data_IF_282191912796
#
_entry.id   IF_282191912796
#
_cell.length_a   1.000
_cell.length_b   1.000
_cell.length_c   1.000
_cell.angle_alpha   90.00
_cell.angle_beta   90.00
_cell.angle_gamma   90.00
#
_symmetry.space_group_name_H-M   'P 1'
#
loop_
_entity.id
_entity.type
_entity.pdbx_description
1 polymer ?
#
# COMPACT_ATOMS: atom_id res chain seq x y z
N UNK A 1 9.60 -16.24 -25.14
CA UNK A 1 8.67 -16.15 -25.95
C UNK A 1 9.00 -14.34 -26.57
N UNK A 2 10.12 -13.46 -25.72
CA UNK A 2 10.11 -12.19 -26.12
C UNK A 2 9.14 -11.45 -25.81
N UNK A 3 8.18 -11.42 -25.70
CA UNK A 3 6.97 -10.53 -25.92
C UNK A 3 7.21 -9.64 -24.54
N UNK A 4 6.37 -8.49 -24.63
CA UNK A 4 6.52 -7.62 -23.37
C UNK A 4 5.43 -8.05 -22.58
N UNK A 5 6.08 -8.04 -21.07
CA UNK A 5 4.84 -8.45 -19.98
C UNK A 5 4.42 -7.03 -19.25
N UNK A 6 5.14 -6.00 -19.53
CA UNK A 6 4.83 -5.19 -18.62
C UNK A 6 5.85 -3.74 -19.71
N UNK A 7 4.87 -2.15 -19.46
CA UNK A 7 5.67 -0.62 -19.44
C UNK A 7 4.94 -0.39 -18.15
N UNK A 8 6.23 0.71 -18.25
CA UNK A 8 5.69 1.53 -16.62
C UNK A 8 5.99 2.46 -16.79
N UNK A 9 5.36 4.03 -16.48
CA UNK A 9 6.27 5.13 -16.10
C UNK A 9 7.23 5.19 -15.07
N UNK A 10 7.93 6.53 -14.72
CA UNK A 10 8.63 6.30 -13.98
C UNK A 10 8.87 7.88 -13.25
N UNK A 11 8.49 8.69 -12.73
CA UNK A 11 9.37 9.72 -11.89
C UNK A 11 9.75 9.93 -10.82
N UNK A 12 11.05 10.72 -10.61
CA UNK A 12 12.02 10.36 -9.58
C UNK A 12 11.84 8.97 -8.65
N UNK A 13 12.12 7.99 -9.50
CA UNK A 13 12.33 6.33 -9.27
C UNK A 13 11.12 5.87 -8.73
N UNK A 14 9.83 6.32 -8.07
CA UNK A 14 8.35 6.02 -8.26
C UNK A 14 7.82 5.52 -9.17
N UNK A 15 7.19 4.40 -9.04
CA UNK A 15 5.96 4.13 -10.28
C UNK A 15 4.85 5.53 -10.90
N UNK A 16 5.07 6.03 -11.91
CA UNK A 16 3.73 7.59 -11.71
C UNK A 16 3.28 7.27 -13.27
N UNK A 17 2.26 7.56 -13.35
CA UNK A 17 1.20 7.40 -14.84
C UNK A 17 0.95 6.22 -14.93
N UNK A 18 0.63 5.94 -16.68
CA UNK A 18 0.23 4.68 -16.91
C UNK A 18 1.04 3.76 -16.83
N UNK A 19 0.10 2.29 -16.62
CA UNK A 19 1.31 0.84 -16.60
C UNK A 19 0.34 0.22 -17.32
N UNK A 20 0.86 -0.61 -18.11
CA UNK A 20 0.43 -1.65 -19.09
C UNK A 20 0.55 -3.04 -18.77
N UNK A 21 -0.25 -3.58 -19.17
CA UNK A 21 0.37 -4.90 -18.63
C UNK A 21 -0.38 -6.30 -19.97
N UNK A 22 0.57 -6.88 -20.31
CA UNK A 22 0.15 -7.73 -21.42
C UNK A 22 0.01 -8.95 -21.01
N UNK A 23 -0.66 -9.76 -21.81
CA UNK A 23 -0.60 -11.21 -22.21
C UNK A 23 0.29 -11.89 -22.49
N UNK A 24 0.43 -12.87 -22.48
CA UNK A 24 1.95 -14.23 -22.82
C UNK A 24 1.66 -14.23 -24.34
N UNK A 25 0.69 -13.83 -25.18
CA UNK A 25 0.68 -13.91 -26.48
C UNK A 25 1.51 -12.24 -26.88
N UNK A 26 0.79 -10.83 -26.03
CA UNK A 26 1.35 -10.11 -26.72
C UNK A 26 0.32 -9.00 -26.55
N UNK A 27 -0.99 -9.28 -26.21
CA UNK A 27 -1.77 -8.30 -26.52
C UNK A 27 -2.46 -7.76 -25.11
N UNK A 28 -2.78 -6.84 -25.32
CA UNK A 28 -3.31 -5.82 -23.59
C UNK A 28 -4.03 -6.37 -22.73
N UNK A 29 -3.04 -6.66 -21.89
CA UNK A 29 -4.23 -7.23 -20.55
C UNK A 29 -4.90 -6.51 -19.35
N UNK A 30 -4.33 -4.96 -19.72
CA UNK A 30 -4.82 -3.91 -18.47
C UNK A 30 -3.83 -2.81 -18.48
N UNK A 31 -4.99 -1.61 -18.17
CA UNK A 31 -3.97 -0.24 -18.32
C UNK A 31 -4.91 0.31 -16.77
N UNK A 32 -3.46 0.66 -15.99
CA UNK A 32 -3.64 1.39 -14.69
C UNK A 32 -2.94 2.97 -14.82
N UNK A 33 -3.51 3.73 -13.94
CA UNK A 33 -3.19 4.82 -13.96
C UNK A 33 -3.05 5.01 -12.20
N UNK A 34 -1.36 5.43 -12.28
CA UNK A 34 -0.87 4.98 -10.99
C UNK A 34 0.03 6.51 -10.34
N UNK A 35 -0.74 7.27 -9.68
CA UNK A 35 -0.29 8.92 -8.83
C UNK A 35 0.67 7.77 -7.75
N UNK A 36 2.02 8.65 -7.71
CA UNK A 36 2.59 8.69 -6.09
C UNK A 36 2.18 9.54 -5.80
N UNK A 37 2.53 9.44 -4.57
CA UNK A 37 1.80 11.10 -3.28
C UNK A 37 3.23 11.00 -2.48
N UNK A 38 4.74 11.20 -2.90
CA UNK A 38 5.59 11.72 -1.62
C UNK A 38 5.52 11.91 -0.34
N UNK A 39 3.68 12.58 -0.30
CA UNK A 39 3.96 12.87 1.44
C UNK A 39 3.84 11.76 1.83
N UNK A 40 2.71 11.14 1.50
CA UNK A 40 2.10 9.80 2.11
C UNK A 40 3.25 8.46 1.63
N UNK A 41 3.64 8.50 0.88
CA UNK A 41 5.02 7.52 0.30
C UNK A 41 3.84 6.26 0.20
N UNK A 42 2.82 6.67 -0.67
CA UNK A 42 1.79 5.77 -1.56
C UNK A 42 1.69 6.18 -2.84
N UNK A 43 0.97 4.95 -3.38
CA UNK A 43 0.05 5.15 -4.60
C UNK A 43 -1.27 5.04 -4.71
N UNK A 44 -1.78 5.87 -5.44
CA UNK A 44 -3.07 5.72 -6.10
C UNK A 44 -3.21 4.90 -6.99
N UNK A 45 -3.99 3.83 -7.54
CA UNK A 45 -3.90 3.05 -8.48
C UNK A 45 -5.30 2.87 -8.76
N UNK A 46 -5.46 3.61 -10.18
CA UNK A 46 -7.20 3.35 -10.78
C UNK A 46 -6.95 2.27 -11.72
N UNK A 47 -7.96 1.73 -12.11
CA UNK A 47 -8.19 0.92 -12.91
C UNK A 47 -9.05 1.02 -14.05
N UNK A 48 -7.91 1.27 -15.32
CA UNK A 48 -8.94 2.52 -16.09
C UNK A 48 -9.68 1.21 -17.99
N UNK A 49 -8.28 0.29 -17.65
CA UNK A 49 -8.73 -0.80 -18.91
C UNK A 49 -8.57 -2.47 -18.08
N UNK A 50 -9.61 -3.01 -18.51
CA UNK A 50 -9.19 -5.04 -18.52
C UNK A 50 -9.34 -5.60 -19.16
N UNK A 51 -8.91 -6.40 -18.96
CA UNK A 51 -9.15 -7.71 -20.36
C UNK A 51 -9.23 -8.93 -19.67
N UNK A 52 -10.28 -9.92 -19.36
CA UNK A 52 -9.61 -11.11 -18.43
C UNK A 52 -9.26 -12.45 -19.46
N UNK A 53 -8.96 -13.36 -18.88
CA UNK A 53 -8.44 -14.24 -19.34
C UNK A 53 -9.20 -15.00 -20.98
N UNK A 54 -9.97 -14.76 -20.81
CA UNK A 54 -11.01 -14.82 -22.49
C UNK A 54 -11.04 -13.86 -23.61
N UNK A 55 -9.77 -12.94 -23.34
CA UNK A 55 -10.07 -11.76 -24.04
C UNK A 55 -11.17 -11.06 -24.06
N UNK A 56 -12.20 -11.22 -23.16
CA UNK A 56 -13.35 -10.21 -22.93
C UNK A 56 -13.19 -8.79 -22.14
N UNK A 57 -12.95 -7.78 -22.95
CA UNK A 57 -12.89 -6.67 -22.09
C UNK A 57 -13.94 -6.59 -20.69
N UNK A 58 -13.64 -6.28 -19.68
CA UNK A 58 -14.58 -6.20 -18.70
C UNK A 58 -14.18 -4.73 -17.43
N UNK A 59 -13.40 -3.93 -17.59
CA UNK A 59 -13.27 -2.98 -17.22
C UNK A 59 -13.11 -1.58 -18.78
N UNK A 60 -13.85 -0.98 -19.13
CA UNK A 60 -14.20 0.27 -19.90
C UNK A 60 -14.27 2.03 -19.34
N UNK A 61 -12.75 2.64 -19.21
CA UNK A 61 -12.84 4.03 -18.95
C UNK A 61 -12.91 3.85 -17.42
N UNK A 62 -12.19 2.97 -16.81
CA UNK A 62 -12.50 3.15 -15.18
C UNK A 62 -13.83 2.28 -14.49
N UNK A 63 -14.49 1.95 -15.58
CA UNK A 63 -15.83 1.16 -14.80
C UNK A 63 -16.43 -0.29 -15.65
N UNK A 64 -16.88 -0.96 -14.58
CA UNK A 64 -17.13 -2.39 -14.96
C UNK A 64 -16.43 -3.53 -13.91
N UNK A 65 -16.73 -4.50 -13.86
CA UNK A 65 -15.97 -5.65 -13.29
C UNK A 65 -14.46 -6.00 -13.62
N UNK A 66 -13.84 -6.08 -12.42
CA UNK A 66 -12.21 -6.30 -11.78
C UNK A 66 -11.67 -7.41 -11.62
N UNK A 67 -10.90 -8.63 -11.76
CA UNK A 67 -10.54 -9.13 -11.09
C UNK A 67 -9.05 -9.50 -11.24
N UNK A 68 -8.66 -10.10 -10.25
CA UNK A 68 -7.09 -10.21 -9.70
C UNK A 68 -6.68 -11.14 -8.52
N UNK A 69 -5.56 -11.60 -8.69
CA UNK A 69 -4.46 -12.79 -8.55
C UNK A 69 -3.31 -12.31 -7.99
N UNK A 70 -3.20 -11.90 -7.33
CA UNK A 70 -1.78 -11.34 -6.19
C UNK A 70 -1.49 -12.23 -5.17
N UNK A 71 -0.10 -13.00 -5.38
CA UNK A 71 0.22 -13.80 -4.15
C UNK A 71 -0.35 -15.18 -3.68
N UNK A 72 -1.50 -15.76 -4.00
CA UNK A 72 -2.28 -16.44 -3.77
C UNK A 72 -3.57 -16.26 -3.25
N UNK A 73 -4.19 -14.58 -3.63
CA UNK A 73 -4.99 -14.39 -3.09
C UNK A 73 -5.91 -13.77 -4.69
N UNK A 74 -6.85 -14.73 -5.05
CA UNK A 74 -7.91 -13.75 -5.77
C UNK A 74 -9.22 -13.02 -5.19
N UNK A 75 -9.61 -12.11 -5.79
CA UNK A 75 -10.47 -11.27 -5.50
C UNK A 75 -11.20 -10.39 -7.44
N UNK A 76 -12.49 -10.64 -6.89
CA UNK A 76 -13.25 -10.10 -7.72
C UNK A 76 -14.18 -9.01 -7.57
N UNK A 77 -14.76 -8.20 -8.34
CA UNK A 77 -15.96 -6.86 -8.00
C UNK A 77 -15.90 -6.22 -8.99
N UNK A 78 -16.44 -5.28 -8.60
CA UNK A 78 -17.13 -3.87 -9.34
C UNK A 78 -16.11 -2.47 -9.04
N UNK A 79 -15.84 -1.97 -10.23
CA UNK A 79 -14.67 -1.22 -10.42
C UNK A 79 -15.57 0.09 -11.00
N UNK A 80 -15.73 1.36 -10.33
CA UNK A 80 -16.32 2.74 -10.75
C UNK A 80 -15.34 3.76 -10.59
N UNK A 81 -14.96 4.62 -11.74
CA UNK A 81 -14.01 5.61 -11.56
C UNK A 81 -12.90 5.22 -11.54
N UNK A 82 -12.41 4.06 -12.02
CA UNK A 82 -10.94 3.49 -11.47
C UNK A 82 -11.04 2.56 -10.61
N UNK A 83 -11.51 2.84 -9.19
CA UNK A 83 -11.18 2.14 -8.06
C UNK A 83 -12.86 1.03 -7.69
N UNK A 84 -12.52 0.65 -6.70
CA UNK A 84 -12.99 -0.52 -6.25
C UNK A 84 -14.35 0.32 -5.21
N UNK A 85 -15.63 -0.83 -5.92
CA UNK A 85 -17.16 -0.21 -5.57
C UNK A 85 -17.49 -0.70 -5.69
N UNK A 86 -18.73 -0.98 -4.09
CA UNK A 86 -19.53 -2.38 -4.26
C UNK A 86 -19.09 -3.50 -3.48
N UNK A 87 -19.52 -4.43 -3.93
CA UNK A 87 -19.39 -6.15 -3.30
C UNK A 87 -17.96 -6.62 -3.78
N UNK A 88 -17.08 -6.78 -3.23
CA UNK A 88 -16.19 -7.62 -3.69
C UNK A 88 -15.88 -8.75 -2.61
N UNK A 89 -15.59 -9.88 -3.55
CA UNK A 89 -15.53 -11.09 -2.82
C UNK A 89 -14.01 -11.94 -3.55
N UNK A 90 -13.65 -12.93 -3.10
CA UNK A 90 -12.23 -13.37 -2.55
C UNK A 90 -11.98 -14.42 -2.05
N UNK A 91 -10.65 -15.13 -2.04
CA UNK A 91 -10.05 -15.90 -1.01
C UNK A 91 -8.77 -16.26 -1.49
N UNK A 92 -7.91 -16.38 -0.09
CA UNK A 92 -6.60 -16.61 0.54
C UNK A 92 -6.39 -18.12 0.04
N UNK A 93 -5.79 -18.48 -0.83
CA UNK A 93 -5.61 -20.29 -0.80
C UNK A 93 -4.47 -20.64 -0.02
N UNK A 94 -3.44 -20.16 0.13
CA UNK A 94 -2.05 -20.12 1.57
C UNK A 94 -3.20 -20.40 3.10
N UNK A 95 -3.86 -19.18 3.38
CA UNK A 95 -4.60 -19.12 4.91
C UNK A 95 -5.93 -19.65 4.86
N UNK A 96 -6.28 -20.06 3.74
CA UNK A 96 -7.82 -21.06 3.56
C UNK A 96 -8.87 -19.82 4.21
N UNK A 97 -8.91 -18.33 3.59
CA UNK A 97 -9.96 -17.95 4.48
C UNK A 97 -10.89 -17.26 3.34
N UNK A 98 -11.96 -16.95 3.30
CA UNK A 98 -12.59 -16.15 1.93
C UNK A 98 -13.29 -15.22 2.73
N UNK A 99 -13.38 -14.12 1.81
CA UNK A 99 -13.95 -12.67 2.34
C UNK A 99 -15.17 -12.32 1.39
N UNK A 100 -15.47 -11.60 1.67
CA UNK A 100 -16.64 -10.44 1.19
C UNK A 100 -16.34 -9.09 1.99
N UNK A 101 -16.26 -8.43 1.06
CA UNK A 101 -15.87 -6.54 1.25
C UNK A 101 -17.19 -6.13 0.43
N UNK A 102 -17.53 -4.56 1.14
CA UNK A 102 -17.94 -3.54 0.40
C UNK A 102 -17.31 -2.45 0.46
N UNK A 103 -16.97 -1.81 -0.52
CA UNK A 103 -16.52 -0.78 -1.39
C UNK A 103 -17.04 0.55 -1.88
N UNK A 104 -16.89 1.65 -1.05
CA UNK A 104 -17.24 3.14 -1.64
C UNK A 104 -16.23 3.60 -2.27
N UNK A 105 -16.14 4.56 -3.07
CA UNK A 105 -15.17 5.08 -3.90
C UNK A 105 -14.08 4.68 -3.35
N UNK A 106 -13.33 3.17 -3.70
CA UNK A 106 -12.20 2.71 -3.55
C UNK A 106 -11.93 2.84 -2.07
N UNK A 107 -13.13 2.88 -0.87
CA UNK A 107 -12.44 2.88 0.85
C UNK A 107 -13.65 1.58 0.75
N UNK A 108 -13.06 0.83 1.54
CA UNK A 108 -13.61 -0.51 2.31
C UNK A 108 -14.78 0.54 3.32
N UNK A 109 -16.09 -0.12 3.38
CA UNK A 109 -16.79 0.22 4.41
C UNK A 109 -16.88 -1.02 5.08
N UNK A 110 -16.88 -2.17 5.06
CA UNK A 110 -17.07 -3.15 5.57
C UNK A 110 -16.73 -4.49 4.97
N UNK A 111 -16.26 -5.57 5.84
CA UNK A 111 -15.57 -6.90 5.40
C UNK A 111 -16.26 -7.83 6.27
N UNK A 112 -15.98 -9.29 5.71
CA UNK A 112 -16.42 -10.38 6.24
C UNK A 112 -15.26 -11.26 5.89
N UNK A 113 -14.42 -11.94 6.67
CA UNK A 113 -13.63 -13.15 6.58
C UNK A 113 -13.90 -14.25 6.96
N UNK A 114 -13.89 -15.59 6.54
CA UNK A 114 -14.20 -16.76 7.03
C UNK A 114 -12.75 -17.46 6.90
N UNK A 115 -12.70 -18.41 7.84
CA UNK A 115 -11.61 -18.78 7.94
C UNK A 115 -11.79 -20.64 7.78
N UNK A 116 -10.90 -21.23 7.84
CA UNK A 116 -10.93 -22.45 7.16
C UNK A 116 -11.69 -23.58 8.89
N UNK A 117 -11.85 -22.98 9.43
CA UNK A 117 -12.83 -23.85 10.46
C UNK A 117 -14.36 -23.13 10.03
N UNK A 118 -14.78 -22.21 9.31
CA UNK A 118 -15.88 -21.59 9.59
C UNK A 118 -16.61 -20.52 10.14
N UNK A 119 -15.04 -20.02 11.11
CA UNK A 119 -15.53 -18.47 12.12
C UNK A 119 -15.57 -17.32 11.60
N UNK A 120 -16.10 -16.42 10.93
CA UNK A 120 -16.53 -15.53 10.71
C UNK A 120 -15.93 -14.43 11.56
N UNK A 121 -15.02 -12.95 10.48
CA UNK A 121 -14.67 -12.05 11.17
C UNK A 121 -15.42 -10.76 10.77
N UNK A 122 -15.42 -9.88 11.09
CA UNK A 122 -15.80 -8.75 10.74
C UNK A 122 -14.92 -8.12 10.85
N UNK A 123 -14.30 -6.80 9.80
CA UNK A 123 -14.02 -5.96 9.43
C UNK A 123 -14.40 -4.38 9.19
N UNK A 124 -13.26 -3.51 9.52
CA UNK A 124 -13.75 -2.60 8.54
C UNK A 124 -12.43 -1.56 8.21
N UNK A 125 -11.65 -1.90 8.67
CA UNK A 125 -9.95 -2.25 7.83
C UNK A 125 -9.22 -3.22 7.58
N UNK A 126 -8.91 -3.26 6.37
CA UNK A 126 -7.60 -4.59 5.96
C UNK A 126 -6.44 -4.02 6.91
N UNK A 127 -6.02 -3.16 7.12
CA UNK A 127 -4.80 -2.85 7.95
C UNK A 127 -4.78 -2.06 9.13
N UNK A 128 -4.48 -2.88 10.20
CA UNK A 128 -4.70 -2.37 11.80
C UNK A 128 -2.81 -1.49 12.04
N UNK A 129 -3.19 -0.32 12.19
CA UNK A 129 -1.85 0.18 12.17
C UNK A 129 -1.52 0.14 13.78
N UNK A 130 0.30 -0.41 13.54
CA UNK A 130 0.74 -0.46 15.33
C UNK A 130 0.75 1.22 16.01
N UNK A 131 0.38 1.25 16.85
CA UNK A 131 0.19 2.33 17.84
C UNK A 131 0.84 2.18 18.97
N UNK A 132 1.67 3.26 19.56
CA UNK A 132 2.27 3.38 20.57
C UNK A 132 0.98 3.22 22.01
N UNK A 133 1.82 1.69 23.02
CA UNK A 133 1.12 1.43 24.25
C UNK A 133 0.34 2.49 25.04
N UNK A 134 0.86 4.03 24.87
CA UNK A 134 0.96 5.17 25.53
C UNK A 134 0.14 6.12 25.32
N UNK A 135 -0.41 5.61 23.63
CA UNK A 135 -0.79 6.80 22.77
C UNK A 135 0.24 7.67 21.99
N UNK A 136 -0.14 8.43 21.09
CA UNK A 136 0.41 9.33 20.59
C UNK A 136 1.45 10.38 21.09
N UNK A 137 0.19 11.21 21.59
CA UNK A 137 0.91 12.04 22.50
C UNK A 137 2.09 11.76 23.58
N UNK A 138 2.10 10.59 24.60
CA UNK A 138 3.17 10.35 25.07
C UNK A 138 4.25 9.62 24.33
N UNK A 139 4.15 9.04 23.05
CA UNK A 139 5.36 8.60 22.14
C UNK A 139 6.13 9.71 21.81
N UNK A 140 5.21 10.66 21.20
CA UNK A 140 5.79 12.23 20.44
C UNK A 140 6.63 12.92 22.31
N UNK A 141 6.17 13.04 23.15
CA UNK A 141 6.88 13.58 24.30
C UNK A 141 7.86 12.56 24.51
N UNK A 142 8.18 11.60 24.83
CA UNK A 142 9.22 10.67 24.81
C UNK A 142 10.45 11.16 23.90
N UNK A 143 10.05 10.91 22.62
CA UNK A 143 11.00 11.37 21.41
C UNK A 143 11.24 12.73 21.55
N UNK A 144 10.63 13.49 21.77
CA UNK A 144 11.37 14.53 21.44
C UNK A 144 12.03 15.30 23.08
N UNK A 145 12.01 14.29 24.18
CA UNK A 145 13.10 14.58 25.33
C UNK A 145 13.99 14.26 24.87
N UNK A 146 14.18 12.53 24.24
CA UNK A 146 14.91 11.55 24.52
C UNK A 146 15.56 11.92 23.22
N UNK A 147 15.40 12.24 22.30
CA UNK A 147 15.92 12.17 21.12
C UNK A 147 17.11 13.48 20.99
N UNK A 148 17.89 13.77 21.20
CA UNK A 148 19.29 14.53 21.27
C UNK A 148 19.76 15.05 19.79
N UNK A 149 18.87 15.49 18.90
CA UNK A 149 19.78 15.75 17.64
C UNK A 149 20.79 16.42 17.65
N UNK A 150 21.51 16.46 17.49
CA UNK A 150 23.20 17.47 17.17
C UNK A 150 22.89 18.28 16.11
N UNK A 151 21.19 18.70 16.05
CA UNK A 151 21.68 20.02 14.73
C UNK A 151 22.87 21.20 14.51
N UNK A 152 23.76 20.58 14.26
CA UNK A 152 24.68 21.27 13.34
C UNK A 152 24.54 21.98 12.58
N UNK A 153 23.79 23.01 12.17
CA UNK A 153 23.98 24.08 11.78
C UNK A 153 22.79 24.95 11.71
N UNK A 154 23.27 25.65 12.81
CA UNK A 154 21.88 27.21 12.86
C UNK A 154 21.83 28.25 11.58
N UNK A 155 21.84 27.44 10.36
CA UNK A 155 21.90 28.51 8.88
C UNK A 155 21.04 28.43 7.68
N UNK A 156 20.13 27.04 8.30
CA UNK A 156 18.90 26.81 7.15
C UNK A 156 17.85 26.78 8.13
N UNK A 157 16.94 27.93 7.81
CA UNK A 157 16.00 28.19 8.69
C UNK A 157 14.37 27.10 7.68
N UNK A 158 14.75 26.43 6.86
CA UNK A 158 14.06 25.56 6.20
C UNK A 158 13.42 24.50 7.25
N UNK A 159 12.25 24.25 7.65
CA UNK A 159 11.77 23.33 8.36
C UNK A 159 12.23 21.85 7.68
N UNK A 160 12.98 20.87 8.67
CA UNK A 160 13.48 19.39 7.94
C UNK A 160 12.49 18.56 8.11
N UNK A 161 12.01 18.00 7.30
CA UNK A 161 11.21 16.79 7.50
C UNK A 161 12.18 15.92 7.52
N UNK A 162 11.99 14.62 8.01
CA UNK A 162 12.42 13.40 7.88
C UNK A 162 11.39 11.92 7.91
N UNK A 163 11.61 11.18 7.43
CA UNK A 163 10.74 10.27 6.77
C UNK A 163 11.25 8.93 7.31
N UNK A 164 10.88 8.28 8.41
CA UNK A 164 11.28 6.61 8.56
C UNK A 164 10.76 5.89 8.55
N UNK A 165 10.73 4.53 8.06
CA UNK A 165 9.79 3.57 7.67
C UNK A 165 10.28 1.99 8.62
N UNK A 166 9.64 1.38 9.19
CA UNK A 166 9.78 0.45 10.40
C UNK A 166 8.80 -0.33 10.32
N UNK A 167 9.23 -1.32 10.61
CA UNK A 167 8.13 -2.53 11.27
C UNK A 167 8.02 -2.83 12.96
N UNK A 168 6.95 -3.35 12.97
CA UNK A 168 6.24 -3.65 14.59
C UNK A 168 6.03 -4.82 14.34
N UNK A 169 6.99 -5.57 14.88
CA UNK A 169 6.32 -7.06 15.15
C UNK A 169 5.22 -7.50 16.32
N UNK A 170 4.92 -8.62 15.78
CA UNK A 170 3.70 -9.23 17.26
C UNK A 170 4.03 -9.47 18.75
N UNK A 171 5.55 -8.73 19.02
CA UNK A 171 5.74 -8.50 20.31
C UNK A 171 6.15 -6.90 20.54
N UNK A 172 5.60 -6.13 19.86
CA UNK A 172 5.41 -4.78 19.88
C UNK A 172 7.11 -4.65 19.05
N UNK A 173 7.73 -4.84 19.32
CA UNK A 173 9.45 -4.50 18.86
C UNK A 173 9.57 -4.02 17.07
N UNK A 174 10.23 -2.67 17.01
CA UNK A 174 10.68 -2.41 16.29
C UNK A 174 11.56 -3.13 15.25
N UNK A 175 11.41 -3.22 14.14
CA UNK A 175 12.40 -3.90 13.19
C UNK A 175 12.71 -3.55 11.92
N UNK A 176 13.42 -3.89 11.26
CA UNK A 176 13.86 -3.13 9.83
C UNK A 176 13.85 -1.89 9.92
N UNK A 177 14.25 -1.10 10.58
CA UNK A 177 14.61 0.21 10.62
C UNK A 177 15.18 0.94 8.99
N UNK A 178 14.35 1.37 8.78
CA UNK A 178 14.91 2.63 7.48
C UNK A 178 14.67 3.75 7.39
N UNK A 179 15.38 4.88 7.41
CA UNK A 179 15.35 5.96 6.94
C UNK A 179 15.40 6.48 5.13
N UNK A 180 14.01 6.98 4.78
CA UNK A 180 13.72 7.14 3.60
C UNK A 180 14.10 8.46 2.99
N UNK A 181 13.35 9.23 3.68
CA UNK A 181 14.45 10.38 3.71
C UNK A 181 15.01 11.43 4.98
N UNK A 182 16.30 11.78 4.31
CA UNK A 182 16.70 13.07 5.90
C UNK A 182 17.23 14.16 5.51
N UNK A 183 17.13 15.27 5.84
CA UNK A 183 17.29 16.53 5.32
C UNK A 183 19.04 16.75 5.57
N UNK A 184 19.77 15.47 6.19
CA UNK A 184 21.39 15.40 6.18
C UNK A 184 21.72 14.10 6.63
N UNK A 185 22.91 13.94 6.17
CA UNK A 185 24.09 12.66 6.14
C UNK A 185 24.20 12.15 7.56
N UNK A 186 24.39 12.90 8.16
CA UNK A 186 24.80 12.96 9.75
C UNK A 186 23.85 12.40 10.98
N UNK A 187 22.77 12.57 10.37
CA UNK A 187 21.53 12.17 11.56
C UNK A 187 21.04 10.69 11.67
N UNK A 188 21.67 9.77 10.56
CA UNK A 188 21.27 8.69 11.03
C UNK A 188 21.59 7.32 11.29
N UNK A 189 22.74 7.13 12.06
CA UNK A 189 22.98 6.23 13.31
C UNK A 189 22.26 6.47 14.17
N UNK A 190 22.37 7.41 14.79
CA UNK A 190 21.50 7.70 16.29
C UNK A 190 20.30 7.86 16.58
N UNK A 191 19.22 8.00 15.55
CA UNK A 191 17.74 7.89 15.07
C UNK A 191 17.40 6.22 14.63
N UNK A 192 18.03 5.75 14.29
CA UNK A 192 18.05 4.27 14.04
C UNK A 192 18.26 3.52 15.46
N UNK A 193 19.35 3.69 16.35
CA UNK A 193 19.54 3.56 17.33
C UNK A 193 18.47 3.91 18.39
N UNK A 194 18.02 4.92 18.72
CA UNK A 194 16.61 5.42 19.12
C UNK A 194 15.73 5.10 19.25
N UNK A 195 15.46 4.36 18.04
CA UNK A 195 13.81 4.09 17.46
C UNK A 195 13.71 2.45 17.59
N UNK A 196 14.72 1.83 17.72
CA UNK A 196 15.32 0.19 17.75
C UNK A 196 15.38 -0.36 19.14
N UNK A 197 15.29 0.88 20.38
CA UNK A 197 15.41 0.43 22.16
C UNK A 197 14.28 0.26 22.65
#
# INVERSE_FOLDING_TARGET
NGNKKQESNYIDNNLNGKQYNYFENGDLKSVKDILYDEELLTSEIKIIQFWNDYKVQKVIDGNGEYEEYVEGVFSNGGIKNGVKNGVWTGNDTKQRIKFTETYEAGKLISGISTDKDNVDYNYTSLIEMASPQKGWDDFFSYFNHNLKLNLFEKNNSAPAKMIISFIVDTNGKVIKPRIIRAPYSLINSNIISFITK
#
